data_IF_198164224716
#
_entry.id   IF_198164224716
#
_cell.length_a   1.000
_cell.length_b   1.000
_cell.length_c   1.000
_cell.angle_alpha   90.00
_cell.angle_beta   90.00
_cell.angle_gamma   90.00
#
_symmetry.space_group_name_H-M   'P 1'
#
loop_
_entity.id
_entity.type
_entity.pdbx_description
1 polymer ?
#
# COMPACT_ATOMS: atom_id res chain seq x y z
N UNK A 1 -15.19 9.86 5.56
CA UNK A 1 -16.17 9.08 6.74
C UNK A 1 -16.52 10.08 7.38
N UNK A 2 -17.71 10.71 8.22
CA UNK A 2 -17.86 11.90 9.02
C UNK A 2 -17.99 11.23 10.45
N UNK A 3 -16.99 11.13 11.17
CA UNK A 3 -16.97 10.81 12.74
C UNK A 3 -15.05 10.04 12.42
N UNK A 4 -14.83 9.54 11.01
CA UNK A 4 -13.31 9.37 12.05
C UNK A 4 -11.94 9.91 11.22
N UNK A 5 -12.02 11.14 11.25
CA UNK A 5 -11.50 12.07 10.85
C UNK A 5 -10.11 12.32 11.50
N UNK A 6 -9.89 11.72 12.73
CA UNK A 6 -8.85 11.66 13.73
C UNK A 6 -8.18 9.98 13.78
N UNK A 7 -8.90 9.08 13.10
CA UNK A 7 -8.09 7.77 12.77
C UNK A 7 -7.51 7.61 11.50
N UNK A 8 -6.33 7.68 11.42
CA UNK A 8 -5.45 7.10 10.53
C UNK A 8 -5.88 5.99 9.79
N UNK A 9 -6.04 5.68 8.98
CA UNK A 9 -7.49 4.65 8.58
C UNK A 9 -6.99 3.11 8.07
N UNK A 10 -7.55 2.55 8.01
CA UNK A 10 -6.95 0.96 7.58
C UNK A 10 -7.09 1.80 5.65
N UNK A 11 -5.35 1.62 5.22
CA UNK A 11 -4.95 1.57 3.52
C UNK A 11 -5.87 0.81 2.79
N UNK A 12 -6.41 0.95 1.80
CA UNK A 12 -6.27 0.20 0.79
C UNK A 12 -5.20 0.96 -0.45
N UNK A 13 -4.95 -0.84 -1.28
CA UNK A 13 -3.58 -0.10 -1.90
C UNK A 13 -4.73 -0.31 -3.45
N UNK A 14 -4.39 0.76 -4.31
CA UNK A 14 -4.92 0.89 -5.63
C UNK A 14 -4.03 0.36 -6.30
N UNK A 15 -4.69 -0.58 -8.02
CA UNK A 15 -3.77 -0.84 -8.95
C UNK A 15 -3.48 0.48 -9.97
N UNK A 16 -2.31 1.26 -10.33
CA UNK A 16 -2.78 2.07 -11.08
C UNK A 16 -1.72 1.77 -12.28
N UNK A 17 -2.18 1.94 -13.55
CA UNK A 17 -1.29 1.44 -15.17
C UNK A 17 -0.68 2.90 -15.41
N UNK A 18 0.35 2.79 -16.54
CA UNK A 18 0.36 3.88 -17.33
C UNK A 18 -0.43 3.53 -18.75
N UNK A 19 -1.47 4.63 -18.96
CA UNK A 19 -1.69 5.47 -20.24
C UNK A 19 -0.96 6.42 -21.03
N UNK A 20 -1.23 6.37 -22.25
CA UNK A 20 -1.07 7.07 -23.47
C UNK A 20 -1.64 8.59 -23.29
N UNK A 21 -2.39 8.35 -22.40
CA UNK A 21 -3.30 10.10 -22.35
C UNK A 21 -2.70 10.90 -21.71
N UNK A 22 -2.77 12.64 -21.35
CA UNK A 22 -2.42 13.34 -21.07
C UNK A 22 -2.93 13.59 -19.76
N UNK A 23 -1.74 13.80 -18.84
CA UNK A 23 -2.33 13.62 -17.13
C UNK A 23 -2.39 11.78 -16.72
N UNK A 24 -1.21 11.15 -17.33
CA UNK A 24 -1.04 9.66 -17.07
C UNK A 24 -0.73 9.65 -15.45
N UNK A 25 -1.68 9.54 -14.41
CA UNK A 25 -1.13 9.35 -13.10
C UNK A 25 0.32 8.59 -12.93
N UNK A 26 0.46 7.71 -13.76
CA UNK A 26 2.16 6.78 -13.65
C UNK A 26 2.86 7.84 -13.98
N UNK A 27 2.98 8.28 -15.31
CA UNK A 27 3.76 9.32 -15.32
C UNK A 27 4.05 10.36 -14.85
N UNK A 28 2.94 11.02 -14.39
CA UNK A 28 3.19 12.38 -13.37
C UNK A 28 3.97 12.06 -12.10
N UNK A 29 3.72 10.77 -11.16
CA UNK A 29 3.94 10.58 -10.49
C UNK A 29 5.67 10.21 -10.57
N UNK A 30 5.87 9.55 -11.80
CA UNK A 30 7.38 9.29 -12.17
C UNK A 30 7.99 10.06 -12.40
N UNK A 31 7.80 11.50 -12.77
CA UNK A 31 8.40 12.58 -13.28
C UNK A 31 8.68 13.37 -11.89
N UNK A 32 7.60 13.42 -10.96
CA UNK A 32 7.77 13.92 -9.29
C UNK A 32 8.94 13.31 -8.68
N UNK A 33 8.95 12.07 -8.88
CA UNK A 33 10.51 10.85 -8.47
C UNK A 33 11.36 10.85 -9.07
N UNK A 34 11.39 11.44 -9.98
CA UNK A 34 12.82 11.75 -10.86
C UNK A 34 13.04 13.22 -9.91
N UNK A 35 12.29 14.16 -10.10
CA UNK A 35 12.72 15.60 -9.69
C UNK A 35 13.29 15.70 -8.42
N UNK A 36 12.65 14.59 -7.39
CA UNK A 36 13.16 14.36 -6.17
C UNK A 36 14.12 13.33 -5.91
N UNK A 37 14.85 13.13 -7.44
CA UNK A 37 15.89 12.47 -7.25
C UNK A 37 15.59 10.80 -5.97
N UNK A 38 14.64 10.22 -6.09
CA UNK A 38 14.11 9.52 -5.00
C UNK A 38 14.36 8.13 -5.19
N UNK A 39 14.77 7.40 -6.48
CA UNK A 39 15.38 5.83 -6.48
C UNK A 39 16.76 5.71 -6.41
N UNK A 40 16.60 4.63 -6.03
CA UNK A 40 18.26 4.12 -5.68
C UNK A 40 19.23 3.47 -6.76
N UNK A 41 20.57 3.86 -6.68
CA UNK A 41 21.56 4.01 -7.57
C UNK A 41 21.12 3.20 -8.49
N UNK A 42 20.90 3.42 -10.09
CA UNK A 42 20.92 2.98 -11.32
C UNK A 42 19.66 3.04 -12.21
N UNK A 43 19.01 4.07 -11.27
CA UNK A 43 17.75 4.70 -12.28
C UNK A 43 17.96 6.33 -12.25
N UNK A 44 18.12 7.02 -13.12
CA UNK A 44 18.89 8.46 -13.37
C UNK A 44 17.43 8.91 -14.58
N UNK A 45 16.95 8.19 -15.08
CA UNK A 45 15.99 8.61 -16.23
C UNK A 45 14.85 7.91 -16.48
N UNK A 46 14.05 8.06 -17.28
CA UNK A 46 12.69 7.68 -17.40
C UNK A 46 13.74 6.52 -18.64
N UNK A 47 14.39 6.77 -19.43
CA UNK A 47 15.10 6.02 -19.85
C UNK A 47 15.50 4.34 -19.33
N UNK A 48 16.73 5.01 -18.20
CA UNK A 48 16.60 3.56 -16.99
C UNK A 48 15.55 2.62 -16.82
N UNK A 49 14.69 3.29 -16.24
CA UNK A 49 13.70 3.12 -15.77
C UNK A 49 13.04 1.96 -16.83
N UNK A 50 12.72 2.58 -18.26
CA UNK A 50 11.99 1.62 -19.42
C UNK A 50 13.38 0.35 -19.92
N UNK A 51 14.12 0.38 -19.30
CA UNK A 51 15.19 -0.49 -19.64
C UNK A 51 14.92 -2.04 -18.70
N UNK A 52 14.68 -1.65 -17.94
CA UNK A 52 14.49 -2.51 -16.89
C UNK A 52 13.45 -3.67 -17.11
N UNK A 53 14.15 -4.74 -16.93
CA UNK A 53 13.34 -5.91 -17.12
C UNK A 53 13.35 -7.00 -15.79
N UNK A 54 11.78 -7.72 -16.29
CA UNK A 54 11.64 -8.35 -14.99
C UNK A 54 12.78 -9.88 -14.73
N UNK A 55 13.35 -9.66 -13.71
CA UNK A 55 14.28 -11.27 -13.97
C UNK A 55 13.60 -12.27 -14.32
N UNK A 56 14.53 -13.64 -14.89
CA UNK A 56 13.80 -14.80 -15.29
C UNK A 56 13.04 -15.56 -13.49
N UNK A 57 12.10 -16.31 -14.16
CA UNK A 57 11.52 -16.40 -12.58
C UNK A 57 11.07 -16.18 -11.68
N UNK A 58 10.55 -14.18 -11.98
CA UNK A 58 10.09 -13.30 -11.48
C UNK A 58 8.50 -12.59 -11.91
N UNK A 59 7.86 -12.75 -11.32
CA UNK A 59 6.49 -12.10 -11.74
C UNK A 59 6.21 -10.43 -11.89
N UNK A 60 7.28 -9.88 -11.21
CA UNK A 60 7.22 -8.62 -11.06
C UNK A 60 8.81 -7.92 -10.28
N UNK A 61 9.40 -6.74 -10.86
CA UNK A 61 10.37 -6.23 -10.31
C UNK A 61 9.99 -4.92 -9.30
N UNK A 62 10.39 -5.34 -8.09
CA UNK A 62 10.27 -3.74 -6.96
C UNK A 62 11.13 -3.03 -7.65
N UNK A 63 10.59 -1.35 -7.57
CA UNK A 63 11.60 -0.75 -7.75
C UNK A 63 11.86 -0.34 -6.49
N UNK A 64 13.40 0.14 -6.39
CA UNK A 64 13.22 0.75 -4.44
C UNK A 64 13.28 1.91 -4.77
N UNK A 65 13.39 2.59 -3.18
CA UNK A 65 13.08 4.08 -3.22
C UNK A 65 14.37 4.35 -2.05
N UNK A 66 15.01 5.49 -1.89
CA UNK A 66 16.56 5.72 -1.41
C UNK A 66 15.18 5.69 0.05
N UNK A 67 16.28 5.30 0.77
CA UNK A 67 15.43 5.66 2.58
C UNK A 67 15.02 6.97 3.00
N UNK A 68 15.96 8.10 2.33
CA UNK A 68 16.05 9.15 2.55
C UNK A 68 14.64 9.46 2.02
N UNK A 69 14.12 9.29 0.73
CA UNK A 69 13.27 10.00 -0.08
C UNK A 69 11.84 9.41 0.94
N UNK A 70 11.72 8.45 2.23
CA UNK A 70 10.53 8.06 2.28
C UNK A 70 9.92 8.88 3.63
N UNK A 71 10.62 9.97 4.18
CA UNK A 71 9.53 10.72 4.92
C UNK A 71 8.90 12.10 3.88
N UNK A 72 9.30 12.16 2.91
CA UNK A 72 8.97 13.16 2.04
C UNK A 72 7.64 12.98 1.57
N UNK A 73 6.91 14.04 1.58
CA UNK A 73 5.51 14.42 1.09
C UNK A 73 5.63 14.46 -0.39
N UNK A 74 4.48 13.57 -1.05
CA UNK A 74 3.98 13.50 -2.51
C UNK A 74 3.30 14.97 -2.82
N UNK A 75 2.64 15.28 -1.75
CA UNK A 75 1.69 16.54 -2.27
C UNK A 75 2.26 17.62 -1.04
N UNK A 76 3.15 18.46 -2.14
CA UNK A 76 3.84 19.49 -1.13
C UNK A 76 3.12 20.85 -1.46
N UNK A 77 3.80 22.27 -0.66
CA UNK A 77 3.03 23.55 -1.11
C UNK A 77 4.22 24.17 -1.69
N UNK A 78 3.74 24.64 -2.91
CA UNK A 78 4.13 25.26 -3.87
C UNK A 78 3.94 26.71 -3.62
N UNK A 79 5.31 27.20 -3.17
CA UNK A 79 5.62 28.98 -2.80
C UNK A 79 5.87 30.07 -3.64
N UNK A 80 6.34 30.86 -3.50
CA UNK A 80 6.96 31.89 -4.33
C UNK A 80 8.73 31.25 -4.71
N UNK A 81 9.39 30.47 -3.54
CA UNK A 81 10.38 30.33 -3.71
C UNK A 81 10.62 28.83 -4.46
N UNK A 82 9.71 28.13 -4.44
CA UNK A 82 9.30 27.17 -5.45
C UNK A 82 8.79 25.89 -4.81
N UNK A 83 8.91 24.46 -4.78
CA UNK A 83 8.48 23.08 -3.94
C UNK A 83 8.56 23.25 -2.99
N UNK A 84 8.24 23.61 -1.39
CA UNK A 84 8.00 23.33 -0.16
C UNK A 84 8.57 21.47 0.17
N UNK A 85 9.17 21.32 1.47
CA UNK A 85 8.90 20.34 1.75
C UNK A 85 7.76 20.49 2.64
N UNK A 86 7.39 20.93 2.99
CA UNK A 86 5.52 21.20 3.80
C UNK A 86 5.01 20.32 3.36
N UNK A 87 4.27 19.59 3.52
CA UNK A 87 2.50 19.30 2.98
C UNK A 87 1.14 20.13 2.80
N UNK A 88 0.81 19.89 1.57
CA UNK A 88 -0.01 20.96 1.07
C UNK A 88 -1.24 20.33 1.96
N UNK A 89 -2.43 21.22 2.57
CA UNK A 89 -3.71 20.82 2.96
C UNK A 89 -4.28 20.58 2.28
N UNK A 90 -5.63 20.01 2.58
CA UNK A 90 -6.77 19.74 1.93
C UNK A 90 -7.39 20.98 1.55
N UNK A 91 -7.49 21.91 2.42
CA UNK A 91 -8.33 23.64 2.38
C UNK A 91 -7.07 24.28 1.14
N UNK A 92 -5.60 24.31 1.16
CA UNK A 92 -4.95 24.69 0.28
C UNK A 92 -5.25 23.86 -1.31
N UNK A 93 -5.38 22.87 -1.04
CA UNK A 93 -5.34 21.99 -2.46
C UNK A 93 -7.02 22.94 -2.91
N UNK A 94 -7.78 22.62 -1.85
CA UNK A 94 -9.34 22.90 -2.47
C UNK A 94 -9.38 24.34 -2.97
N UNK A 95 -8.80 25.33 -2.62
CA UNK A 95 -8.10 26.61 -3.14
C UNK A 95 -8.63 26.67 -4.55
N UNK A 96 -7.07 25.62 -4.73
CA UNK A 96 -5.99 25.70 -6.00
C UNK A 96 -7.43 25.19 -6.83
N UNK A 97 -7.90 24.07 -6.80
CA UNK A 97 -9.21 22.75 -7.79
C UNK A 97 -10.22 24.54 -7.86
N UNK A 98 -10.44 24.86 -6.95
CA UNK A 98 -11.94 26.30 -6.77
C UNK A 98 -11.54 26.52 -8.13
N UNK A 99 -10.36 27.51 -7.77
CA UNK A 99 -9.61 28.91 -8.70
C UNK A 99 -9.14 28.00 -10.57
N UNK A 100 -8.99 26.08 -10.08
CA UNK A 100 -8.84 25.58 -11.79
C UNK A 100 -10.52 25.36 -12.23
N UNK A 101 -11.02 25.16 -11.36
CA UNK A 101 -12.87 24.98 -11.93
C UNK A 101 -13.07 26.38 -12.50
N UNK A 102 -12.43 27.78 -12.43
CA UNK A 102 -13.02 28.72 -12.76
C UNK A 102 -12.54 28.96 -13.96
N UNK A 103 -11.04 29.32 -13.93
CA UNK A 103 -10.42 28.98 -15.16
C UNK A 103 -10.74 28.05 -15.94
N UNK A 104 -11.43 27.16 -16.03
CA UNK A 104 -11.84 26.20 -16.76
C UNK A 104 -13.27 26.40 -17.28
N UNK A 105 -13.56 27.72 -16.75
CA UNK A 105 -15.30 28.08 -16.83
C UNK A 105 -16.55 26.85 -16.48
N UNK A 106 -15.85 26.14 -15.58
CA UNK A 106 -17.21 25.74 -14.70
C UNK A 106 -18.30 25.70 -14.00
N UNK A 107 -19.47 26.15 -14.38
CA UNK A 107 -20.47 26.61 -13.94
C UNK A 107 -19.99 26.30 -12.42
N UNK A 108 -20.52 25.01 -11.99
CA UNK A 108 -20.54 24.46 -10.62
C UNK A 108 -19.17 24.73 -9.92
N UNK A 109 -19.49 24.69 -8.58
CA UNK A 109 -17.59 24.86 -7.55
C UNK A 109 -16.74 23.64 -7.78
N UNK A 110 -15.92 23.18 -8.72
CA UNK A 110 -14.92 22.55 -8.67
C UNK A 110 -14.25 21.82 -7.29
N UNK A 111 -15.06 20.79 -6.52
CA UNK A 111 -14.28 19.97 -5.53
C UNK A 111 -13.90 18.56 -5.50
N UNK A 112 -12.87 18.16 -4.15
CA UNK A 112 -12.36 17.03 -4.48
C UNK A 112 -13.79 16.22 -3.69
N UNK A 113 -14.78 16.72 -3.21
CA UNK A 113 -16.04 15.62 -3.28
C UNK A 113 -17.36 15.56 -4.21
N UNK A 114 -16.74 16.58 -5.43
CA UNK A 114 -17.66 16.31 -6.34
C UNK A 114 -16.84 15.32 -7.35
N UNK A 115 -15.43 15.06 -7.48
CA UNK A 115 -14.79 13.99 -8.03
C UNK A 115 -14.95 13.03 -7.18
N UNK A 116 -14.56 12.95 -6.03
CA UNK A 116 -15.10 11.48 -5.25
C UNK A 116 -16.07 10.76 -5.69
N UNK A 117 -17.35 12.34 -5.54
CA UNK A 117 -18.62 11.57 -5.63
C UNK A 117 -18.74 10.54 -6.99
N UNK A 118 -18.52 10.68 -7.96
CA UNK A 118 -18.16 10.09 -9.53
C UNK A 118 -17.87 9.06 -9.31
N UNK A 119 -16.63 8.44 -8.64
CA UNK A 119 -16.20 7.21 -8.42
C UNK A 119 -16.76 6.35 -7.98
N UNK A 120 -17.62 6.60 -7.31
CA UNK A 120 -18.55 5.02 -6.50
C UNK A 120 -19.88 5.16 -7.76
N UNK A 121 -19.67 5.73 -8.79
CA UNK A 121 -21.15 5.99 -9.38
C UNK A 121 -20.60 4.91 -10.64
N UNK A 122 -19.09 5.22 -11.09
CA UNK A 122 -18.66 4.81 -12.47
C UNK A 122 -18.33 3.52 -11.92
N UNK A 123 -18.01 2.73 -10.56
CA UNK A 123 -18.13 2.02 -9.90
C UNK A 123 -19.11 0.98 -9.78
N UNK A 124 -20.42 1.32 -9.70
CA UNK A 124 -21.49 0.60 -9.38
C UNK A 124 -21.96 -0.28 -10.99
N UNK A 125 -20.98 0.74 -12.58
CA UNK A 125 -21.48 -0.18 -13.36
C UNK A 125 -20.44 -1.35 -13.67
N UNK A 126 -19.11 -1.42 -12.61
CA UNK A 126 -18.12 -2.41 -13.15
C UNK A 126 -17.92 -3.40 -11.85
N UNK A 127 -18.53 -3.30 -10.93
CA UNK A 127 -18.29 -3.97 -9.63
C UNK A 127 -19.60 -4.26 -8.65
N UNK A 128 -19.33 -5.19 -7.77
CA UNK A 128 -20.23 -5.13 -7.04
C UNK A 128 -20.18 -4.32 -5.88
N UNK A 129 -21.72 -3.75 -5.25
CA UNK A 129 -21.50 -2.99 -4.04
C UNK A 129 -20.34 -3.14 -2.73
N UNK A 130 -20.08 -4.35 -3.10
CA UNK A 130 -19.07 -4.94 -1.55
C UNK A 130 -17.64 -4.35 -2.19
N UNK A 131 -17.30 -4.40 -3.55
CA UNK A 131 -16.01 -4.43 -3.78
C UNK A 131 -16.30 -2.71 -4.10
N UNK A 132 -17.47 -1.65 -4.03
CA UNK A 132 -17.52 -0.15 -4.55
C UNK A 132 -17.16 0.11 -2.96
N UNK A 133 -17.72 -0.19 -2.10
CA UNK A 133 -17.40 0.32 -0.21
C UNK A 133 -15.82 0.17 -0.27
N UNK A 134 -15.19 -0.80 -0.53
CA UNK A 134 -14.15 -0.98 -0.38
C UNK A 134 -13.08 -0.49 -1.15
N UNK A 135 -13.26 -0.24 -2.48
CA UNK A 135 -12.74 1.15 -3.33
C UNK A 135 -12.65 2.38 -2.45
N UNK A 136 -13.88 2.66 -1.87
CA UNK A 136 -14.50 4.01 -1.21
C UNK A 136 -13.55 3.84 0.49
N UNK A 137 -13.10 3.16 0.49
CA UNK A 137 -12.29 2.86 2.11
C UNK A 137 -13.64 2.92 3.32
N UNK A 138 -14.86 2.67 2.59
CA UNK A 138 -15.79 2.60 3.77
C UNK A 138 -16.08 0.77 3.88
N UNK A 139 -16.19 0.88 5.45
CA UNK A 139 -16.11 -0.75 6.69
C UNK A 139 -17.37 -0.67 6.37
N UNK A 140 -18.09 -2.03 6.43
CA UNK A 140 -18.90 -2.53 6.61
C UNK A 140 -19.00 -3.87 8.19
N UNK A 141 -19.68 -3.66 8.78
CA UNK A 141 -19.36 -4.38 9.82
C UNK A 141 -19.59 -5.80 8.98
N UNK A 142 -20.09 -6.35 8.39
CA UNK A 142 -20.15 -7.48 7.52
C UNK A 142 -18.65 -8.66 7.95
N UNK A 143 -19.05 -9.73 8.31
CA UNK A 143 -18.00 -10.73 8.44
C UNK A 143 -16.98 -10.86 7.23
N UNK A 144 -17.57 -10.76 6.15
CA UNK A 144 -16.98 -11.22 4.77
C UNK A 144 -15.25 -9.86 4.39
N UNK A 145 -15.49 -8.92 5.16
CA UNK A 145 -14.72 -7.53 5.23
C UNK A 145 -13.26 -8.06 5.44
N UNK A 146 -13.31 -8.61 6.27
CA UNK A 146 -11.87 -9.59 6.71
C UNK A 146 -11.04 -9.87 5.56
N UNK A 147 -12.01 -10.91 4.87
CA UNK A 147 -11.45 -11.76 3.89
C UNK A 147 -11.11 -11.06 2.18
N UNK A 148 -11.37 -9.61 2.07
CA UNK A 148 -11.50 -8.56 1.23
C UNK A 148 -9.71 -8.55 1.23
N UNK A 149 -8.99 -8.62 0.06
CA UNK A 149 -7.98 -8.25 -0.16
C UNK A 149 -7.54 -6.46 0.06
N UNK A 150 -6.84 -6.26 0.79
CA UNK A 150 -6.27 -4.41 0.86
C UNK A 150 -6.34 -4.40 -0.34
N UNK A 151 -6.35 -4.96 -1.81
CA UNK A 151 -5.56 -4.23 -2.99
C UNK A 151 -6.95 -4.12 -3.46
N UNK A 152 -7.97 -3.25 -4.09
CA UNK A 152 -8.81 -2.73 -4.76
C UNK A 152 -9.26 -3.87 -6.01
N UNK A 153 -10.10 -4.61 -6.02
CA UNK A 153 -10.39 -5.90 -7.33
C UNK A 153 -10.24 -4.85 -8.61
N UNK A 154 -11.01 -3.49 -8.50
CA UNK A 154 -11.84 -3.12 -9.75
C UNK A 154 -10.60 -2.21 -10.28
N UNK A 155 -11.05 -2.07 -11.82
CA UNK A 155 -9.65 -0.89 -12.44
C UNK A 155 -10.46 0.23 -11.94
N UNK A 156 -10.57 1.14 -10.99
CA UNK A 156 -10.79 2.48 -10.57
C UNK A 156 -10.48 3.71 -11.91
N UNK A 157 -9.11 3.34 -12.12
CA UNK A 157 -8.25 3.84 -13.17
C UNK A 157 -9.21 4.07 -14.35
N UNK A 158 -9.55 3.02 -14.80
CA UNK A 158 -10.53 3.19 -16.07
C UNK A 158 -11.95 3.31 -16.16
N UNK A 159 -12.00 3.05 -14.86
CA UNK A 159 -13.96 3.17 -14.59
C UNK A 159 -13.44 4.71 -14.56
N UNK A 160 -12.95 5.59 -14.14
CA UNK A 160 -12.83 7.48 -13.66
C UNK A 160 -13.00 7.94 -15.07
N UNK A 161 -11.88 6.87 -15.97
CA UNK A 161 -11.83 7.54 -17.43
C UNK A 161 -12.52 7.02 -18.45
N UNK A 162 -13.51 6.34 -18.36
CA UNK A 162 -14.76 5.65 -18.89
C UNK A 162 -14.35 4.76 -20.03
N UNK A 163 -12.88 4.14 -20.14
CA UNK A 163 -12.34 3.55 -20.86
C UNK A 163 -12.48 1.48 -20.48
N UNK A 164 -12.23 0.98 -21.32
CA UNK A 164 -12.40 -0.44 -21.07
C UNK A 164 -11.30 -0.95 -19.67
N UNK A 165 -12.01 -1.35 -18.54
CA UNK A 165 -11.41 -2.58 -17.89
C UNK A 165 -9.98 -3.04 -18.16
N UNK A 166 -8.98 -2.82 -17.48
CA UNK A 166 -7.80 -4.01 -17.77
C UNK A 166 -7.78 -5.03 -16.76
N UNK A 167 -8.81 -5.74 -16.27
CA UNK A 167 -8.99 -6.52 -15.95
C UNK A 167 -8.10 -7.65 -15.41
N UNK A 168 -7.31 -8.11 -16.49
CA UNK A 168 -6.18 -8.88 -16.66
C UNK A 168 -4.79 -8.24 -15.56
N UNK A 169 -4.33 -6.77 -16.14
CA UNK A 169 -3.54 -6.42 -14.71
C UNK A 169 -3.77 -6.13 -13.81
N UNK A 170 -4.96 -5.90 -12.95
CA UNK A 170 -5.82 -6.03 -12.05
C UNK A 170 -5.84 -7.25 -11.32
N UNK A 171 -6.01 -8.31 -11.91
CA UNK A 171 -6.08 -9.67 -11.23
C UNK A 171 -4.81 -10.57 -11.44
N UNK A 172 -3.93 -9.88 -12.34
CA UNK A 172 -2.39 -10.05 -11.84
C UNK A 172 -1.73 -9.17 -10.59
N UNK A 173 -2.53 -8.15 -10.13
CA UNK A 173 -2.05 -7.79 -9.54
C UNK A 173 -2.40 -8.01 -7.73
N UNK A 174 -3.61 -8.69 -8.11
CA UNK A 174 -4.08 -9.03 -6.90
C UNK A 174 -3.57 -10.50 -6.47
N UNK A 175 -2.84 -11.15 -7.87
CA UNK A 175 -2.05 -12.73 -7.73
C UNK A 175 -1.08 -12.84 -6.48
N UNK A 176 -1.36 -13.77 -5.79
CA UNK A 176 -0.06 -14.07 -4.95
C UNK A 176 1.02 -14.46 -5.98
N UNK A 177 0.91 -15.07 -6.86
CA UNK A 177 1.94 -15.03 -7.80
C UNK A 177 2.49 -14.00 -8.53
N UNK A 178 2.17 -13.11 -8.49
CA UNK A 178 2.93 -11.45 -8.98
C UNK A 178 4.26 -11.56 -7.93
N UNK A 179 4.44 -11.77 -7.15
CA UNK A 179 5.44 -11.88 -6.09
C UNK A 179 6.06 -13.37 -5.88
N UNK A 180 6.03 -14.15 -6.38
CA UNK A 180 6.83 -15.23 -6.45
C UNK A 180 7.62 -15.31 -7.45
N UNK A 181 8.88 -15.90 -6.70
CA UNK A 181 10.45 -16.14 -8.02
C UNK A 181 10.70 -17.67 -7.19
N UNK A 182 10.48 -17.93 -8.47
CA UNK A 182 10.84 -19.60 -8.94
C UNK A 182 12.05 -19.82 -8.68
N UNK A 183 13.01 -18.94 -8.07
CA UNK A 183 14.14 -19.27 -8.14
C UNK A 183 14.85 -19.56 -6.21
N UNK A 184 13.48 -19.07 -5.84
CA UNK A 184 13.69 -19.32 -4.52
C UNK A 184 13.90 -20.37 -4.16
N UNK A 185 15.18 -20.75 -2.89
CA UNK A 185 14.55 -22.30 -2.60
C UNK A 185 13.68 -22.52 -1.70
N UNK A 186 13.17 -23.78 -2.63
CA UNK A 186 12.24 -24.30 -2.06
C UNK A 186 12.28 -25.21 -0.52
N UNK A 187 13.24 -25.99 -0.33
CA UNK A 187 13.85 -26.65 0.80
C UNK A 187 15.16 -26.14 0.79
N UNK A 188 15.59 -26.47 2.99
CA UNK A 188 16.49 -26.27 3.04
C UNK A 188 16.99 -27.59 3.74
N UNK A 189 18.83 -27.24 3.31
CA UNK A 189 19.51 -28.82 3.65
C UNK A 189 19.37 -28.92 5.01
N UNK A 190 19.70 -30.15 5.42
CA UNK A 190 19.75 -30.46 7.06
C UNK A 190 20.44 -29.72 7.78
N UNK A 191 21.70 -29.60 7.25
CA UNK A 191 22.62 -28.26 7.97
C UNK A 191 22.43 -26.79 8.11
N UNK A 192 21.84 -26.43 6.89
CA UNK A 192 21.23 -24.79 6.72
C UNK A 192 20.09 -25.02 7.99
N UNK A 193 19.14 -25.72 8.11
CA UNK A 193 18.23 -25.73 8.92
C UNK A 193 18.56 -25.89 10.21
N UNK A 194 19.69 -26.64 10.64
CA UNK A 194 20.29 -26.16 12.01
C UNK A 194 20.70 -25.35 12.29
N UNK A 195 21.19 -24.68 11.27
CA UNK A 195 21.91 -23.48 11.59
C UNK A 195 20.68 -22.15 12.10
N UNK A 196 19.95 -22.08 11.22
CA UNK A 196 18.77 -21.12 11.05
C UNK A 196 17.76 -21.44 13.01
N UNK A 197 17.78 -22.98 12.78
CA UNK A 197 17.90 -23.07 14.46
C UNK A 197 18.64 -22.48 15.39
N UNK A 198 19.53 -23.11 15.11
CA UNK A 198 20.60 -22.18 16.22
C UNK A 198 21.15 -21.14 16.07
N UNK A 199 20.26 -20.15 15.72
CA UNK A 199 20.46 -18.53 15.29
C UNK A 199 20.17 -17.97 16.68
N UNK A 200 21.02 -17.38 17.34
CA UNK A 200 21.15 -17.01 19.01
C UNK A 200 19.83 -16.15 19.09
N UNK A 201 19.68 -15.27 18.04
CA UNK A 201 18.80 -14.23 18.45
C UNK A 201 16.92 -14.89 17.57
N UNK A 202 17.28 -15.86 16.69
CA UNK A 202 15.69 -16.14 17.00
C UNK A 202 15.54 -17.38 18.43
N UNK A 203 16.43 -17.82 18.74
CA UNK A 203 16.32 -19.01 20.19
C UNK A 203 15.90 -17.95 20.68
N UNK A 204 16.51 -16.46 20.96
CA UNK A 204 16.10 -15.83 22.15
C UNK A 204 14.65 -15.21 22.26
N UNK A 205 14.12 -15.19 20.75
CA UNK A 205 13.38 -14.49 20.64
C UNK A 205 11.87 -15.62 20.87
N UNK A 206 12.18 -16.73 20.50
CA UNK A 206 11.48 -17.83 20.54
C UNK A 206 10.72 -18.09 22.19
N UNK A 207 12.49 -18.34 23.08
CA UNK A 207 12.09 -18.46 23.97
C UNK A 207 11.34 -17.41 25.03
N UNK A 208 11.26 -15.99 24.42
CA UNK A 208 10.72 -14.47 25.22
C UNK A 208 9.40 -15.01 24.71
N UNK A 209 9.32 -15.40 23.52
CA UNK A 209 7.75 -15.11 23.03
C UNK A 209 6.80 -16.68 23.42
N UNK A 210 7.40 -17.59 23.81
CA UNK A 210 7.01 -18.38 25.05
C UNK A 210 7.19 -18.25 26.00
N UNK A 211 7.94 -17.52 26.86
CA UNK A 211 7.60 -16.97 28.33
C UNK A 211 6.63 -16.07 28.63
N UNK A 212 6.37 -15.53 27.87
CA UNK A 212 4.85 -14.00 27.62
C UNK A 212 3.91 -15.08 27.42
N UNK A 213 3.93 -16.37 26.44
CA UNK A 213 2.96 -16.92 26.38
C UNK A 213 2.10 -17.87 27.38
N UNK A 214 3.27 -18.39 27.90
CA UNK A 214 3.04 -19.14 29.52
C UNK A 214 2.90 -18.16 30.70
N UNK A 215 3.32 -16.88 30.55
CA UNK A 215 2.44 -15.83 31.67
C UNK A 215 1.14 -15.46 31.41
N UNK A 216 1.08 -15.44 29.99
CA UNK A 216 -0.33 -15.14 29.61
C UNK A 216 -1.38 -16.44 30.27
N UNK A 217 -1.28 -17.75 29.87
CA UNK A 217 -1.73 -18.51 30.08
C UNK A 217 -1.98 -19.20 31.84
N UNK A 218 -0.77 -18.33 32.88
CA UNK A 218 -0.85 -18.71 33.79
C UNK A 218 -1.96 -17.60 34.33
N UNK A 219 -2.12 -16.40 34.02
CA UNK A 219 -2.97 -15.49 34.23
C UNK A 219 -4.42 -15.75 34.05
N UNK A 220 -4.66 -15.88 32.55
CA UNK A 220 -5.97 -15.68 32.23
C UNK A 220 -6.14 -16.94 31.74
N UNK A 221 -5.63 -18.27 31.78
CA UNK A 221 -5.82 -19.89 31.26
C UNK A 221 -5.51 -20.03 29.54
N UNK A 222 -5.79 -18.59 28.59
CA UNK A 222 -5.63 -19.00 27.49
C UNK A 222 -5.12 -17.26 26.99
N UNK A 223 -4.79 -17.19 25.70
CA UNK A 223 -4.57 -16.07 24.93
C UNK A 223 -5.54 -15.44 24.47
N UNK A 224 -6.90 -16.02 24.48
CA UNK A 224 -7.92 -15.54 24.13
C UNK A 224 -8.76 -14.92 24.80
N UNK A 225 -8.63 -15.27 26.55
CA UNK A 225 -9.09 -14.77 27.45
C UNK A 225 -8.34 -13.55 28.18
N UNK A 226 -7.27 -12.84 27.58
CA UNK A 226 -6.43 -12.03 27.82
C UNK A 226 -6.67 -10.98 26.25
N UNK A 227 -7.87 -10.20 27.34
CA UNK A 227 -8.36 -8.99 25.83
C UNK A 227 -8.04 -8.03 26.32
N UNK A 228 -7.10 -7.55 26.16
CA UNK A 228 -5.95 -6.05 26.17
C UNK A 228 -5.38 -5.53 27.04
N UNK A 229 -4.60 -6.94 28.02
CA UNK A 229 -3.31 -6.36 28.74
C UNK A 229 -1.95 -6.01 27.69
N UNK A 230 -0.98 -5.65 28.80
CA UNK A 230 0.09 -5.25 27.68
C UNK A 230 0.61 -6.55 27.36
N UNK A 231 0.60 -7.63 27.65
CA UNK A 231 1.53 -8.95 27.72
C UNK A 231 0.64 -9.18 26.19
N UNK A 232 -0.94 -9.30 26.04
CA UNK A 232 -1.14 -9.91 24.71
C UNK A 232 -0.48 -8.37 23.72
N UNK A 233 -0.26 -7.44 24.00
CA UNK A 233 0.60 -7.02 22.96
C UNK A 233 1.41 -7.03 22.33
N UNK A 234 2.95 -7.62 23.63
CA UNK A 234 3.75 -7.76 23.47
C UNK A 234 4.01 -9.16 23.02
N UNK A 235 3.32 -9.98 23.26
CA UNK A 235 3.35 -11.41 22.62
C UNK A 235 2.87 -11.11 20.88
N UNK A 236 2.27 -10.30 20.61
CA UNK A 236 1.56 -10.20 19.15
C UNK A 236 3.23 -9.49 18.93
N UNK A 237 3.35 -8.56 19.15
CA UNK A 237 4.74 -7.50 18.48
C UNK A 237 5.95 -8.78 18.22
N UNK A 238 6.28 -9.07 19.26
CA UNK A 238 7.12 -10.38 19.37
C UNK A 238 6.94 -11.50 18.47
N UNK A 239 5.86 -11.96 18.57
CA UNK A 239 5.30 -12.79 16.69
C UNK A 239 5.39 -11.95 15.58
N UNK A 240 5.22 -10.25 15.48
CA UNK A 240 5.63 -9.95 14.04
C UNK A 240 6.76 -9.45 13.61
N UNK A 241 7.84 -9.58 15.01
CA UNK A 241 9.18 -9.42 14.73
C UNK A 241 9.78 -11.00 14.22
N UNK A 242 9.36 -11.90 14.97
CA UNK A 242 10.08 -13.08 14.54
C UNK A 242 9.52 -13.73 12.90
N UNK A 243 8.07 -13.42 12.63
CA UNK A 243 7.72 -13.34 11.31
C UNK A 243 8.55 -12.55 10.28
N UNK A 244 8.71 -11.77 10.72
CA UNK A 244 10.07 -10.76 10.26
C UNK A 244 10.84 -11.13 9.58
N UNK A 245 11.91 -11.55 10.51
CA UNK A 245 13.17 -11.81 10.79
C UNK A 245 12.94 -13.70 9.90
N UNK A 246 12.15 -14.41 10.04
CA UNK A 246 12.00 -15.58 9.30
C UNK A 246 11.76 -15.15 8.15
N UNK A 247 11.18 -13.96 7.31
CA UNK A 247 11.16 -13.53 5.94
C UNK A 247 11.77 -13.35 5.29
N UNK A 248 13.05 -12.88 6.37
CA UNK A 248 14.41 -12.56 5.53
C UNK A 248 15.26 -13.95 5.71
N UNK A 249 15.28 -14.71 5.81
CA UNK A 249 15.70 -15.99 6.12
C UNK A 249 15.78 -17.00 5.30
N UNK A 250 13.92 -17.29 4.51
CA UNK A 250 13.49 -17.83 3.75
C UNK A 250 13.58 -17.45 2.41
#
# INVERSE_FOLDING_TARGET
MKGSRYHDGKFVNLVMHEEEEPLCPISLFTALAFADDVFESGIHSFTDLRRLKIPEGKGSLLIPFKQSALPRYLFRLCDTHGVSERPSTVLQMGALLKDLGQRASFQDQLSFYNMRRESPRRLDERGTPAQRKHAMGHNSEEIYQSYISKTVAVDIQSAFRRHEARTKLVDTALSMSLRRDSRAPTSLSKSERKEILGNKELVAMKSELKSVEDEIRRQYGSLEAAAGPDLLKEYKRLGALEQQQSAYIS
#
